data_IF_539933065360
#
_entry.id   IF_539933065360
#
_cell.length_a   1.000
_cell.length_b   1.000
_cell.length_c   1.000
_cell.angle_alpha   90.00
_cell.angle_beta   90.00
_cell.angle_gamma   90.00
#
_symmetry.space_group_name_H-M   'P 1'
#
loop_
_entity.id
_entity.type
_entity.pdbx_description
1 polymer ?
#
# COMPACT_ATOMS: atom_id res chain seq x y z
N UNK A 1 -26.28 -12.38 -19.87
CA UNK A 1 -26.25 -11.58 -18.81
C UNK A 1 -25.47 -12.07 -17.76
N UNK A 2 -24.54 -13.15 -17.49
CA UNK A 2 -23.79 -13.79 -16.58
C UNK A 2 -22.24 -13.03 -16.60
N UNK A 3 -21.66 -12.69 -17.69
CA UNK A 3 -20.05 -12.51 -17.67
C UNK A 3 -19.80 -11.04 -17.27
N UNK A 4 -20.90 -10.09 -17.60
CA UNK A 4 -20.83 -8.98 -16.72
C UNK A 4 -20.92 -8.52 -15.29
N UNK A 5 -21.73 -9.78 -14.89
CA UNK A 5 -21.29 -10.32 -13.09
C UNK A 5 -20.23 -10.88 -12.45
N UNK A 6 -19.73 -11.95 -13.41
CA UNK A 6 -18.54 -12.19 -13.21
C UNK A 6 -16.84 -10.53 -13.42
N UNK A 7 -17.16 -10.42 -14.56
CA UNK A 7 -15.91 -9.23 -14.96
C UNK A 7 -16.05 -8.48 -13.41
N UNK A 8 -17.71 -7.72 -13.12
CA UNK A 8 -18.26 -6.77 -12.34
C UNK A 8 -17.03 -7.14 -10.90
N UNK A 9 -17.74 -8.34 -10.34
CA UNK A 9 -17.10 -9.00 -8.73
C UNK A 9 -15.59 -9.10 -9.19
N UNK A 10 -14.78 -9.66 -10.16
CA UNK A 10 -13.07 -9.77 -10.37
C UNK A 10 -13.04 -7.56 -10.33
N UNK A 11 -13.41 -6.81 -10.88
CA UNK A 11 -12.84 -5.93 -10.82
C UNK A 11 -12.84 -5.44 -9.29
N UNK A 12 -13.99 -5.90 -8.68
CA UNK A 12 -14.09 -5.47 -7.53
C UNK A 12 -13.10 -6.13 -6.26
N UNK A 13 -12.58 -7.65 -6.64
CA UNK A 13 -11.41 -8.08 -6.21
C UNK A 13 -10.14 -7.64 -6.34
N UNK A 14 -10.47 -7.38 -7.77
CA UNK A 14 -8.87 -6.76 -8.11
C UNK A 14 -8.71 -4.91 -6.84
N UNK A 15 -9.40 -4.23 -6.46
CA UNK A 15 -9.75 -3.46 -6.06
C UNK A 15 -9.58 -3.69 -4.87
N UNK A 16 -10.08 -4.52 -4.08
CA UNK A 16 -9.29 -5.26 -2.66
C UNK A 16 -7.74 -5.84 -2.52
N UNK A 17 -7.51 -6.79 -3.79
CA UNK A 17 -6.40 -6.64 -3.24
C UNK A 17 -5.36 -5.84 -3.29
N UNK A 18 -5.33 -5.04 -4.48
CA UNK A 18 -4.65 -3.79 -4.10
C UNK A 18 -4.78 -2.29 -2.91
N UNK A 19 -5.68 -3.10 -2.13
CA UNK A 19 -6.13 -1.88 -1.12
C UNK A 19 -5.52 -2.97 0.31
N UNK A 20 -5.46 -4.05 0.09
CA UNK A 20 -4.57 -5.04 1.09
C UNK A 20 -3.22 -5.16 1.09
N UNK A 21 -2.53 -4.85 -0.06
CA UNK A 21 -1.14 -4.34 -0.72
C UNK A 21 -0.39 -3.53 -0.09
N UNK A 22 -1.77 -2.20 -0.21
CA UNK A 22 -1.23 -1.17 0.59
C UNK A 22 -1.24 -0.62 1.98
N UNK A 23 -2.29 -1.71 2.67
CA UNK A 23 -2.39 -1.93 4.15
C UNK A 23 -1.30 -2.68 4.55
N UNK A 24 -0.81 -3.92 4.07
CA UNK A 24 -0.05 -4.59 4.26
C UNK A 24 1.49 -4.01 4.03
N UNK A 25 2.08 -3.13 3.16
CA UNK A 25 2.89 -2.19 3.08
C UNK A 25 3.05 -1.30 4.31
N UNK A 26 1.90 -0.34 4.40
CA UNK A 26 2.02 0.43 5.75
C UNK A 26 2.30 -0.34 7.22
N UNK A 27 1.71 -2.07 6.84
CA UNK A 27 1.88 -2.45 8.68
C UNK A 27 3.27 -3.22 8.66
N UNK A 28 3.93 -3.29 7.70
CA UNK A 28 5.14 -3.44 7.42
C UNK A 28 6.18 -2.31 7.84
N UNK A 29 6.03 -1.26 7.88
CA UNK A 29 6.69 0.09 8.13
C UNK A 29 6.75 -0.12 9.52
N UNK A 30 5.82 -0.55 10.64
CA UNK A 30 5.44 -0.42 11.93
C UNK A 30 6.68 -1.34 12.70
N UNK A 31 7.29 -2.60 11.70
CA UNK A 31 8.43 -3.32 12.05
C UNK A 31 9.71 -2.62 11.95
N UNK A 32 9.73 -1.63 11.22
CA UNK A 32 10.81 -0.12 11.38
C UNK A 32 10.91 0.64 12.51
N UNK A 33 9.98 0.81 12.60
CA UNK A 33 9.59 1.95 14.32
C UNK A 33 9.55 1.26 15.51
N UNK A 34 10.96 1.52 15.81
CA UNK A 34 11.52 0.75 17.04
C UNK A 34 10.62 1.17 18.47
N UNK A 35 9.44 1.06 18.18
CA UNK A 35 8.12 1.57 19.10
C UNK A 35 7.43 0.53 20.33
N UNK A 36 8.46 1.40 21.45
CA UNK A 36 8.21 -0.64 22.79
C UNK A 36 6.34 -0.61 22.71
N UNK A 37 5.78 0.20 22.31
CA UNK A 37 4.49 0.10 22.80
C UNK A 37 3.23 -0.01 21.57
N UNK A 38 1.90 -0.83 22.15
CA UNK A 38 1.37 -0.88 20.42
C UNK A 38 0.80 0.01 20.38
N UNK A 39 1.02 0.69 19.04
CA UNK A 39 0.56 2.36 18.60
C UNK A 39 -0.95 1.88 18.14
N UNK A 40 -1.74 3.35 18.29
CA UNK A 40 -3.31 3.02 18.54
C UNK A 40 -3.76 2.93 16.87
N UNK A 41 -2.61 3.68 16.17
CA UNK A 41 -2.63 3.13 14.65
C UNK A 41 -2.65 2.53 13.65
N UNK A 42 -1.50 1.50 14.63
CA UNK A 42 -1.08 0.10 14.88
C UNK A 42 -2.30 -0.92 14.51
N UNK A 43 -2.67 -0.82 15.67
CA UNK A 43 -4.24 -2.08 16.14
C UNK A 43 -4.87 -1.16 14.98
N UNK A 44 -5.68 -0.48 14.87
CA UNK A 44 -6.36 0.02 13.37
C UNK A 44 -6.00 -0.50 12.29
N UNK A 45 -4.97 -0.29 11.77
CA UNK A 45 -4.53 -0.62 10.83
C UNK A 45 -4.33 -2.54 10.66
N UNK A 46 -3.76 -2.90 11.38
CA UNK A 46 -4.12 -4.61 12.12
C UNK A 46 -5.80 -4.76 11.56
N UNK A 47 -6.49 -4.51 12.42
CA UNK A 47 -8.35 -4.36 12.55
C UNK A 47 -8.78 -4.48 10.64
N UNK A 48 -7.90 -2.98 10.29
CA UNK A 48 -8.25 -3.19 8.32
C UNK A 48 -8.42 -4.08 7.90
N UNK A 49 -6.80 -4.44 8.35
CA UNK A 49 -6.22 -5.51 7.15
C UNK A 49 -6.94 -7.11 7.38
N UNK A 50 -7.76 -7.04 8.31
CA UNK A 50 -8.12 -8.34 8.96
C UNK A 50 -9.72 -8.15 8.21
N UNK A 51 -10.38 -7.38 8.31
CA UNK A 51 -11.45 -6.79 7.56
C UNK A 51 -11.50 -6.92 6.28
N UNK A 52 -10.65 -6.78 5.73
CA UNK A 52 -10.59 -7.11 4.30
C UNK A 52 -10.66 -8.05 3.55
N UNK A 53 -9.35 -8.42 4.42
CA UNK A 53 -9.54 -10.17 4.16
C UNK A 53 -10.44 -11.24 4.39
N UNK A 54 -11.48 -10.98 5.27
CA UNK A 54 -12.75 -10.87 5.08
C UNK A 54 -13.65 -11.09 4.11
N UNK A 55 -13.51 -9.54 3.74
CA UNK A 55 -14.27 -8.99 2.67
C UNK A 55 -13.74 -9.68 1.40
N UNK A 56 -12.60 -9.87 1.17
CA UNK A 56 -11.96 -10.73 0.08
C UNK A 56 -12.31 -12.60 0.01
N UNK A 57 -12.12 -12.90 1.32
CA UNK A 57 -13.08 -14.20 1.32
C UNK A 57 -14.28 -14.60 0.62
N UNK A 58 -15.51 -13.29 0.87
CA UNK A 58 -16.95 -13.21 1.16
C UNK A 58 -16.81 -13.08 -0.74
N UNK A 59 -15.82 -12.26 -1.69
CA UNK A 59 -16.15 -11.86 -2.94
C UNK A 59 -15.41 -13.32 -3.61
N UNK A 60 -14.36 -13.90 -3.17
CA UNK A 60 -13.93 -15.12 -3.82
C UNK A 60 -14.82 -16.17 -3.79
N UNK A 61 -15.79 -16.01 -2.37
CA UNK A 61 -16.58 -16.98 -2.59
C UNK A 61 -17.53 -16.84 -3.36
N UNK A 62 -17.97 -15.65 -3.47
CA UNK A 62 -19.42 -15.38 -4.56
C UNK A 62 -18.58 -15.61 -5.73
N UNK A 63 -17.37 -15.05 -6.44
CA UNK A 63 -16.54 -15.76 -7.51
C UNK A 63 -16.68 -16.84 -7.88
N UNK A 64 -16.68 -17.85 -6.90
CA UNK A 64 -16.66 -19.16 -7.21
C UNK A 64 -18.06 -19.71 -7.15
N UNK A 65 -18.79 -19.48 -6.81
CA UNK A 65 -20.55 -19.64 -7.02
C UNK A 65 -20.60 -19.53 -8.48
N UNK A 66 -20.37 -18.11 -8.87
CA UNK A 66 -20.80 -17.88 -10.16
C UNK A 66 -20.14 -18.75 -10.99
N UNK A 67 -19.08 -19.11 -11.08
CA UNK A 67 -17.96 -20.31 -11.55
C UNK A 67 -18.98 -21.96 -11.82
N UNK A 68 -19.57 -22.01 -10.57
CA UNK A 68 -19.84 -23.05 -10.62
C UNK A 68 -21.68 -23.29 -10.95
N UNK A 69 -22.12 -21.89 -11.33
CA UNK A 69 -23.43 -22.15 -12.08
C UNK A 69 -23.10 -21.73 -13.49
N UNK A 70 -22.33 -21.52 -13.88
CA UNK A 70 -21.46 -21.49 -15.78
C UNK A 70 -21.02 -22.84 -16.02
N UNK A 71 -21.85 -23.59 -16.48
CA UNK A 71 -21.26 -24.91 -17.02
C UNK A 71 -20.10 -24.69 -17.91
N UNK A 72 -20.66 -23.52 -19.10
CA UNK A 72 -19.03 -23.71 -19.95
C UNK A 72 -18.37 -22.98 -19.57
N UNK A 73 -17.85 -22.49 -18.52
CA UNK A 73 -16.35 -21.70 -18.03
C UNK A 73 -15.47 -21.88 -18.87
N UNK A 74 -14.99 -21.26 -19.70
CA UNK A 74 -13.64 -21.12 -19.78
C UNK A 74 -12.67 -20.93 -19.02
N UNK A 75 -11.56 -22.49 -19.28
CA UNK A 75 -10.16 -22.59 -18.76
C UNK A 75 -9.75 -21.13 -17.97
N UNK A 76 -9.49 -20.00 -18.86
CA UNK A 76 -9.17 -18.90 -18.75
C UNK A 76 -9.40 -18.46 -17.17
N UNK A 77 -10.98 -18.73 -17.02
CA UNK A 77 -11.61 -17.71 -16.07
C UNK A 77 -11.80 -18.54 -15.04
N UNK A 78 -11.50 -19.87 -15.11
CA UNK A 78 -11.11 -20.49 -13.91
C UNK A 78 -9.58 -20.91 -13.38
N UNK A 79 -8.66 -20.69 -14.20
CA UNK A 79 -7.43 -20.01 -13.99
C UNK A 79 -7.15 -18.97 -12.69
N UNK A 80 -8.13 -17.57 -13.24
CA UNK A 80 -7.98 -16.48 -12.45
C UNK A 80 -8.56 -16.75 -11.61
N UNK A 81 -9.74 -17.52 -11.32
CA UNK A 81 -10.01 -17.81 -9.90
C UNK A 81 -8.89 -18.29 -9.08
N UNK A 82 -8.20 -19.11 -9.54
CA UNK A 82 -7.37 -19.93 -8.54
C UNK A 82 -6.32 -19.10 -7.87
N UNK A 83 -5.85 -18.16 -9.12
CA UNK A 83 -4.96 -17.05 -8.78
C UNK A 83 -5.51 -16.45 -7.66
N UNK A 84 -6.98 -16.07 -8.18
CA UNK A 84 -7.19 -14.96 -6.82
C UNK A 84 -7.15 -15.51 -5.30
N UNK A 85 -7.62 -17.23 -5.06
CA UNK A 85 -7.63 -17.98 -3.90
C UNK A 85 -5.89 -18.09 -3.80
N UNK A 86 -5.01 -18.13 -4.29
CA UNK A 86 -3.55 -18.48 -3.83
C UNK A 86 -3.27 -16.96 -3.82
N UNK A 87 -3.83 -15.55 -4.06
CA UNK A 87 -2.90 -14.27 -3.59
C UNK A 87 -3.48 -14.14 -2.32
N UNK A 88 -4.87 -14.57 -1.62
CA UNK A 88 -5.41 -14.10 -0.59
C UNK A 88 -4.79 -15.01 0.22
N UNK A 89 -4.31 -16.49 0.34
CA UNK A 89 -3.67 -16.90 0.77
C UNK A 89 -2.03 -16.91 1.42
N UNK A 90 -1.27 -15.91 0.02
CA UNK A 90 -0.15 -15.23 0.43
C UNK A 90 -0.36 -14.06 0.98
N UNK A 91 -1.27 -13.48 0.77
CA UNK A 91 -1.54 -11.98 1.54
C UNK A 91 -1.49 -12.59 2.94
N UNK A 92 -2.30 -13.53 3.47
CA UNK A 92 -3.02 -14.04 4.63
C UNK A 92 -0.99 -14.33 5.77
N UNK A 93 -0.95 -15.28 4.87
CA UNK A 93 0.62 -15.68 5.44
C UNK A 93 1.53 -14.29 5.64
N UNK A 94 1.65 -13.46 4.33
CA UNK A 94 2.64 -12.44 4.62
C UNK A 94 2.62 -11.57 6.40
N UNK A 95 0.40 -11.47 5.70
CA UNK A 95 0.31 -10.49 7.16
C UNK A 95 1.05 -11.24 8.74
N UNK A 96 0.53 -12.85 8.74
CA UNK A 96 1.32 -13.52 9.83
C UNK A 96 2.51 -13.77 10.10
N UNK A 97 3.13 -13.16 9.02
CA UNK A 97 4.60 -13.14 8.65
C UNK A 97 5.40 -11.76 9.68
N UNK A 98 4.59 -10.63 9.38
CA UNK A 98 4.50 -8.97 9.58
C UNK A 98 4.30 -9.36 10.94
N UNK A 99 3.17 -9.52 11.56
CA UNK A 99 2.92 -9.70 12.72
C UNK A 99 3.94 -10.32 13.94
N UNK A 100 4.22 -11.88 13.09
CA UNK A 100 5.34 -12.76 14.55
C UNK A 100 6.67 -11.58 14.46
N UNK A 101 7.26 -11.09 13.59
CA UNK A 101 8.04 -10.14 13.24
C UNK A 101 8.17 -8.80 13.96
N UNK A 102 6.92 -8.41 13.71
CA UNK A 102 6.73 -6.85 14.85
C UNK A 102 7.09 -7.57 16.35
N UNK A 103 5.81 -8.81 16.73
CA UNK A 103 5.73 -9.54 18.29
C UNK A 103 7.84 -9.41 18.80
N UNK A 104 8.28 -10.40 17.62
CA UNK A 104 9.77 -11.07 18.43
C UNK A 104 10.54 -9.47 18.16
N UNK A 105 10.51 -8.58 17.89
CA UNK A 105 11.24 -7.24 17.58
C UNK A 105 10.99 -6.88 19.04
N UNK A 106 9.90 -6.76 19.33
CA UNK A 106 9.25 -5.98 20.36
C UNK A 106 9.86 -7.02 21.88
N UNK A 107 9.20 -8.09 22.12
CA UNK A 107 10.25 -9.36 22.84
C UNK A 107 11.55 -8.88 22.82
N UNK A 108 12.32 -9.06 22.05
CA UNK A 108 13.61 -8.50 21.84
C UNK A 108 13.85 -6.94 22.61
N UNK A 109 13.46 -6.17 22.29
CA UNK A 109 13.42 -4.45 23.11
C UNK A 109 12.91 -4.86 24.22
N UNK A 110 12.10 -5.65 24.53
CA UNK A 110 11.52 -5.85 26.00
C UNK A 110 12.33 -6.57 26.73
N UNK A 111 12.92 -7.63 26.12
CA UNK A 111 14.21 -8.34 27.46
C UNK A 111 15.58 -7.46 27.27
N UNK A 112 15.88 -6.80 26.19
CA UNK A 112 17.08 -5.52 26.56
C UNK A 112 16.63 -4.98 27.45
N UNK A 113 15.64 -4.00 27.46
CA UNK A 113 15.40 -3.05 28.00
C UNK A 113 15.43 -3.40 29.71
N UNK A 114 14.39 -4.84 29.96
CA UNK A 114 14.36 -5.00 31.29
C UNK A 114 16.11 -5.30 31.69
N UNK A 115 16.98 -6.28 30.77
CA UNK A 115 18.17 -6.38 31.14
C UNK A 115 19.27 -4.87 31.78
N UNK A 116 18.95 -4.03 30.27
CA UNK A 116 19.49 -3.12 30.61
C UNK A 116 18.97 -2.18 32.08
N UNK A 117 18.15 -2.31 32.56
CA UNK A 117 17.62 -1.53 34.11
C UNK A 117 18.29 -2.33 34.86
N UNK A 118 18.26 -3.74 34.90
CA UNK A 118 18.68 -4.90 36.01
C UNK A 118 20.51 -4.56 36.01
N UNK A 119 20.79 -3.99 34.65
CA UNK A 119 22.59 -3.53 34.69
C UNK A 119 22.80 -2.38 35.08
N UNK A 120 21.65 -1.57 34.60
CA UNK A 120 21.85 -0.21 35.67
C UNK A 120 21.72 0.09 37.06
N UNK A 121 20.74 -0.58 37.56
CA UNK A 121 20.35 -0.57 39.10
C UNK A 121 21.40 -1.46 39.87
N UNK A 122 22.00 -2.39 39.43
CA UNK A 122 23.22 -3.11 39.79
C UNK A 122 24.80 -2.14 39.50
N UNK A 123 24.58 -1.63 38.53
CA UNK A 123 26.15 -0.52 38.33
C UNK A 123 25.68 0.61 39.04
N UNK A 124 24.63 1.02 39.57
CA UNK A 124 24.87 2.36 40.38
C UNK A 124 24.51 1.67 41.64
N UNK A 125 24.01 0.90 42.02
CA UNK A 125 25.01 0.20 43.64
C UNK A 125 26.38 0.11 44.02
N UNK A 126 26.99 -0.31 43.08
CA UNK A 126 28.54 -0.32 42.53
C UNK A 126 29.38 1.15 42.56
N UNK A 127 28.73 2.00 41.62
CA UNK A 127 29.13 3.36 41.87
C UNK A 127 29.96 3.92 42.52
N UNK A 128 29.47 3.30 43.75
CA UNK A 128 30.04 4.37 44.84
C UNK A 128 31.89 3.64 45.18
N UNK A 129 32.45 3.24 44.26
CA UNK A 129 33.81 2.84 44.37
C UNK A 129 34.30 2.52 42.91
N UNK A 130 33.88 3.13 41.88
CA UNK A 130 34.10 3.29 40.47
C UNK A 130 35.82 3.72 40.40
N UNK A 131 36.58 2.87 40.21
CA UNK A 131 38.21 3.10 39.27
C UNK A 131 38.35 3.67 38.23
N UNK A 132 39.04 4.03 37.96
CA UNK A 132 39.23 5.48 37.08
C UNK A 132 39.55 4.46 35.31
N UNK A 133 40.07 2.78 35.68
CA UNK A 133 39.91 2.48 34.55
C UNK A 133 38.55 1.76 34.43
N UNK A 134 37.51 1.14 34.77
CA UNK A 134 36.29 0.46 34.76
C UNK A 134 35.51 1.95 33.95
N UNK A 135 35.45 3.54 34.27
CA UNK A 135 35.38 4.14 33.41
C UNK A 135 35.33 4.46 32.14
N UNK A 136 36.39 4.14 31.79
CA UNK A 136 37.75 3.85 30.52
C UNK A 136 37.10 2.32 29.60
N UNK A 137 36.73 1.71 30.19
CA UNK A 137 35.96 0.02 29.66
C UNK A 137 34.46 0.28 29.68
N UNK A 138 34.21 1.27 30.68
CA UNK A 138 32.40 1.56 30.67
C UNK A 138 32.29 2.10 28.81
N UNK A 139 33.37 3.10 28.69
CA UNK A 139 33.15 4.53 27.54
C UNK A 139 33.63 3.33 26.42
N UNK A 140 34.50 2.28 26.32
CA UNK A 140 34.51 1.35 25.15
C UNK A 140 33.39 1.03 24.85
N UNK A 141 32.52 0.15 26.22
CA UNK A 141 31.58 -0.80 25.41
C UNK A 141 30.38 0.30 24.84
N UNK A 142 30.24 1.77 25.57
CA UNK A 142 29.18 2.97 24.96
C UNK A 142 29.74 3.25 23.35
N UNK A 143 30.91 3.15 23.14
CA UNK A 143 31.29 3.67 21.75
C UNK A 143 30.59 2.65 20.70
N UNK A 144 30.92 0.74 21.39
CA UNK A 144 30.57 -0.10 20.77
C UNK A 144 29.04 -0.35 20.17
N UNK A 145 28.13 0.00 21.30
CA UNK A 145 27.25 0.01 21.03
C UNK A 145 26.28 1.44 20.66
N UNK A 146 27.28 2.42 20.69
CA UNK A 146 26.62 3.65 19.68
C UNK A 146 26.97 2.67 17.84
N UNK A 147 28.35 2.39 18.03
CA UNK A 147 28.80 1.92 16.51
C UNK A 147 28.02 1.02 16.39
N UNK A 148 27.47 -0.13 16.97
CA UNK A 148 26.58 -0.97 16.73
C UNK A 148 25.03 -0.42 15.88
N UNK A 149 24.64 0.92 16.76
CA UNK A 149 23.56 1.62 16.45
C UNK A 149 23.50 2.18 15.45
N UNK A 150 24.47 2.55 15.31
CA UNK A 150 24.90 3.79 13.89
C UNK A 150 25.00 2.54 12.59
N UNK A 151 25.09 1.34 12.72
CA UNK A 151 24.94 0.34 11.51
C UNK A 151 24.19 -0.01 11.13
N UNK A 152 23.01 -0.03 12.39
CA UNK A 152 21.57 -0.66 12.03
C UNK A 152 20.65 1.15 11.60
N UNK A 153 20.90 2.44 11.54
CA UNK A 153 20.81 3.55 11.40
C UNK A 153 21.02 3.27 9.82
N UNK A 154 22.40 3.06 9.14
CA UNK A 154 22.67 2.65 7.95
C UNK A 154 22.09 1.76 7.07
N UNK A 155 22.02 0.39 7.58
CA UNK A 155 21.29 -0.38 7.15
C UNK A 155 19.62 -0.25 6.89
N UNK A 156 19.13 0.55 7.75
CA UNK A 156 17.82 1.15 7.34
C UNK A 156 17.25 1.85 6.79
N UNK A 157 18.83 2.97 6.79
CA UNK A 157 18.59 3.76 5.01
C UNK A 157 19.12 3.57 3.95
N UNK A 158 20.10 2.10 3.95
CA UNK A 158 19.61 1.82 2.26
C UNK A 158 18.61 0.96 2.54
N UNK A 159 18.19 -0.04 3.27
CA UNK A 159 16.88 -1.06 3.31
C UNK A 159 15.77 0.28 1.93
N UNK A 160 15.86 1.64 2.94
CA UNK A 160 14.67 2.75 2.95
C UNK A 160 15.03 3.13 1.82
N UNK A 161 16.22 3.43 0.87
CA UNK A 161 16.50 3.67 -0.70
C UNK A 161 16.45 2.98 -1.25
N UNK A 162 16.51 1.39 -1.16
CA UNK A 162 15.80 0.70 -1.91
C UNK A 162 14.71 0.42 -2.54
N UNK A 163 14.09 0.52 -1.06
CA UNK A 163 12.04 0.35 -1.90
C UNK A 163 11.80 1.85 -1.90
N UNK A 164 12.21 2.84 -1.65
CA UNK A 164 12.08 4.07 -2.63
C UNK A 164 12.40 3.97 -4.41
N UNK A 165 13.00 2.73 -4.84
CA UNK A 165 14.40 3.24 -5.96
C UNK A 165 12.99 1.67 -6.63
N UNK A 166 12.58 0.92 -5.60
CA UNK A 166 11.37 -0.27 -6.36
C UNK A 166 10.68 0.18 -6.56
N UNK A 167 9.87 1.32 -5.80
CA UNK A 167 8.46 2.15 -5.69
C UNK A 167 8.52 2.98 -7.01
N UNK A 168 9.31 3.55 -7.31
CA UNK A 168 10.17 4.56 -8.66
C UNK A 168 10.07 3.67 -9.74
N UNK A 169 10.78 2.65 -9.87
CA UNK A 169 10.36 1.25 -10.67
C UNK A 169 9.11 0.97 -11.11
N UNK A 170 8.34 0.58 -10.34
CA UNK A 170 6.53 0.51 -9.93
C UNK A 170 5.56 1.66 -10.63
N UNK A 171 6.14 2.74 -10.43
CA UNK A 171 5.83 4.50 -10.74
C UNK A 171 6.15 4.22 -12.30
N UNK A 172 6.96 4.23 -13.26
CA UNK A 172 7.13 3.94 -14.02
C UNK A 172 6.97 2.81 -15.28
N UNK A 173 6.69 1.69 -14.41
CA UNK A 173 6.07 0.60 -15.01
C UNK A 173 4.39 1.16 -15.17
N UNK A 174 3.78 1.83 -13.85
CA UNK A 174 2.47 2.53 -14.68
C UNK A 174 2.16 3.07 -15.53
N UNK A 175 3.21 3.77 -15.17
CA UNK A 175 3.29 4.87 -16.63
C UNK A 175 2.80 4.55 -18.10
N UNK A 176 4.07 3.51 -18.44
CA UNK A 176 4.07 2.91 -19.41
C UNK A 176 2.78 2.58 -19.77
N UNK A 177 2.00 1.44 -18.68
CA UNK A 177 0.83 0.64 -18.88
C UNK A 177 -0.11 2.27 -19.34
N UNK A 178 0.08 2.88 -18.58
CA UNK A 178 -1.40 4.19 -18.84
C UNK A 178 -0.66 4.71 -19.81
N UNK A 179 0.33 4.91 -20.56
CA UNK A 179 0.84 5.44 -21.90
C UNK A 179 0.44 4.56 -23.29
N UNK A 180 0.66 3.53 -22.81
CA UNK A 180 -0.05 2.10 -23.64
C UNK A 180 -1.30 1.58 -23.79
N UNK A 181 -1.83 2.15 -22.59
CA UNK A 181 -3.68 2.17 -22.80
C UNK A 181 -4.02 3.60 -23.86
N UNK A 182 -3.34 4.57 -23.82
CA UNK A 182 -3.75 5.88 -24.73
C UNK A 182 -3.23 5.25 -25.88
N UNK A 183 -1.89 4.73 -26.43
CA UNK A 183 -1.66 4.11 -27.58
C UNK A 183 -2.63 2.98 -28.19
N UNK A 184 -3.35 2.61 -27.22
CA UNK A 184 -4.33 1.34 -27.85
C UNK A 184 -5.95 1.86 -28.16
N UNK A 185 -5.98 3.16 -27.17
CA UNK A 185 -7.08 3.57 -27.71
C UNK A 185 -7.18 4.52 -28.65
N UNK A 186 -7.13 3.94 -30.37
CA UNK A 186 -6.88 5.14 -31.43
C UNK A 186 -7.97 5.84 -31.67
N UNK A 187 -8.17 7.52 -31.41
CA UNK A 187 -9.57 8.04 -31.67
C UNK A 187 -9.50 8.70 -30.66
N UNK A 188 -9.18 8.67 -29.18
CA UNK A 188 -9.44 9.82 -28.13
C UNK A 188 -9.37 11.39 -28.66
N UNK A 189 -8.42 11.23 -28.98
CA UNK A 189 -8.10 13.07 -29.92
C UNK A 189 -9.11 13.03 -30.58
N UNK A 190 -9.74 12.03 -31.24
CA UNK A 190 -11.11 12.88 -32.41
C UNK A 190 -11.99 12.85 -32.18
N UNK A 191 -12.43 11.85 -30.68
CA UNK A 191 -13.71 12.07 -29.90
C UNK A 191 -13.70 13.27 -28.91
N UNK A 192 -12.43 13.24 -28.42
CA UNK A 192 -12.37 14.73 -28.06
C UNK A 192 -12.68 15.91 -28.53
N UNK A 193 -11.78 15.77 -29.68
CA UNK A 193 -11.77 17.21 -30.55
C UNK A 193 -13.21 17.15 -31.02
N UNK A 194 -14.25 15.87 -31.67
CA UNK A 194 -15.65 16.21 -32.01
C UNK A 194 -16.07 16.76 -31.06
N UNK A 195 -16.09 16.54 -29.79
CA UNK A 195 -17.02 17.05 -28.78
C UNK A 195 -16.35 18.73 -28.60
N UNK A 196 -15.46 18.77 -28.76
CA UNK A 196 -15.40 20.47 -28.51
C UNK A 196 -15.62 21.53 -30.13
N UNK A 197 -15.62 20.85 -30.93
CA UNK A 197 -15.95 21.40 -32.04
C UNK A 197 -17.93 21.22 -32.28
N UNK A 198 -18.13 20.72 -31.49
CA UNK A 198 -19.48 19.99 -31.56
C UNK A 198 -20.14 21.62 -30.55
N UNK A 199 -19.31 21.53 -29.12
CA UNK A 199 -19.73 22.69 -28.27
C UNK A 199 -19.43 24.13 -29.12
N UNK A 200 -18.90 23.92 -30.14
CA UNK A 200 -18.24 25.30 -30.47
C UNK A 200 -19.11 25.76 -31.42
N UNK A 201 -19.70 24.71 -32.43
CA UNK A 201 -20.80 25.46 -33.22
C UNK A 201 -22.21 25.76 -32.61
N UNK A 202 -22.42 25.21 -31.44
CA UNK A 202 -23.81 25.24 -30.39
C UNK A 202 -23.74 26.81 -29.85
N UNK A 203 -22.48 27.08 -29.13
CA UNK A 203 -22.23 28.91 -29.15
C UNK A 203 -21.79 29.66 -30.55
N UNK A 204 -21.53 29.41 -31.63
CA UNK A 204 -21.32 30.35 -32.64
C UNK A 204 -22.98 30.43 -32.89
N UNK A 205 -24.21 29.07 -33.05
CA UNK A 205 -25.41 29.67 -33.91
C UNK A 205 -26.01 30.22 -32.51
N UNK A 206 -26.00 30.20 -31.20
CA UNK A 206 -26.65 30.97 -30.07
C UNK A 206 -26.26 32.36 -30.10
N UNK A 207 -24.42 32.86 -30.78
CA UNK A 207 -24.60 34.13 -30.65
C UNK A 207 -24.93 35.02 -32.06
N UNK A 208 -25.20 33.97 -32.80
CA UNK A 208 -25.77 34.59 -34.54
C UNK A 208 -27.08 34.95 -33.79
N UNK A 209 -27.81 33.83 -33.37
CA UNK A 209 -29.42 34.18 -33.20
C UNK A 209 -29.71 35.26 -32.25
N UNK A 210 -28.69 35.23 -31.38
CA UNK A 210 -28.81 36.55 -30.13
C UNK A 210 -28.51 38.32 -30.93
N UNK A 211 -27.22 38.17 -31.93
CA UNK A 211 -26.89 39.47 -33.06
C UNK A 211 -27.84 39.58 -33.69
N UNK A 212 -28.89 38.60 -34.23
CA UNK A 212 -29.68 39.18 -35.30
C UNK A 212 -31.15 39.68 -34.61
N UNK A 213 -31.21 38.84 -33.70
CA UNK A 213 -32.12 39.14 -32.69
C UNK A 213 -31.83 41.00 -31.98
N UNK A 214 -30.73 41.03 -31.76
CA UNK A 214 -30.76 42.65 -31.57
C UNK A 214 -30.47 43.31 -32.54
N UNK A 215 -30.03 42.98 -33.71
CA UNK A 215 -30.68 44.19 -35.31
C UNK A 215 -31.72 44.40 -35.47
N UNK A 216 -32.63 43.47 -35.42
CA UNK A 216 -33.98 43.73 -35.98
C UNK A 216 -35.28 44.38 -34.78
N UNK A 217 -34.39 44.42 -33.20
CA UNK A 217 -34.91 45.14 -32.44
C UNK A 217 -34.11 46.07 -32.56
N UNK A 218 -33.36 46.79 -33.56
CA UNK A 218 -32.68 47.88 -33.35
C UNK A 218 -33.01 48.44 -34.93
N UNK A 219 -33.54 47.96 -35.74
CA UNK A 219 -33.94 48.26 -37.15
C UNK A 219 -35.58 48.48 -37.10
N UNK A 220 -36.54 47.84 -36.28
CA UNK A 220 -37.47 47.67 -36.26
C UNK A 220 -38.07 48.92 -34.91
#
# INVERSE_FOLDING_TARGET
MSSSTFSQTRTQALGLEKQTEQLLSKFSQFQHQQTLDLTNDEITIKQQIEDILLKRDTIISKLNRISEVEPNLSTSKLQQLTRHKEKLNDDHLSFTKITNNINDERNKNNLLFNVQNDLNTHKQRQQREMNGNDYILEESQRVDNVNSIADRLLQGAFATRDELLNQRQYLNNAQSRIQSSLQRIPGLNVLISKINTRRKRDTLILATVIAVCILLLFFV
#
